data_IF_519071600312
#
_entry.id   IF_519071600312
#
_cell.length_a   1.000
_cell.length_b   1.000
_cell.length_c   1.000
_cell.angle_alpha   90.00
_cell.angle_beta   90.00
_cell.angle_gamma   90.00
#
_symmetry.space_group_name_H-M   'P 1'
#
loop_
_entity.id
_entity.type
_entity.pdbx_description
1 polymer ?
#
# COMPACT_ATOMS: atom_id res chain seq x y z
N UNK A 1 -4.95 -11.98 11.30
CA UNK A 1 -5.42 -11.10 10.41
C UNK A 1 -4.97 -9.56 11.08
N UNK A 2 -4.34 -8.78 9.79
CA UNK A 2 -3.85 -7.07 10.04
C UNK A 2 -4.64 -6.70 9.18
N UNK A 3 -5.61 -5.90 9.62
CA UNK A 3 -6.39 -5.04 8.94
C UNK A 3 -6.32 -3.55 9.36
N UNK A 4 -5.85 -2.30 8.39
CA UNK A 4 -5.65 -1.03 8.49
C UNK A 4 -6.82 -0.49 8.00
N UNK A 5 -7.19 0.83 8.23
CA UNK A 5 -8.32 1.68 8.06
C UNK A 5 -7.86 2.90 7.81
N UNK A 6 -8.20 3.95 6.78
CA UNK A 6 -7.43 5.31 6.89
C UNK A 6 -8.27 6.04 6.17
N UNK A 7 -8.83 7.17 6.89
CA UNK A 7 -9.64 8.55 6.26
C UNK A 7 -8.87 9.68 5.59
N UNK A 8 -9.65 10.11 4.72
CA UNK A 8 -9.17 11.65 4.16
C UNK A 8 -9.18 12.39 5.07
N UNK A 9 -7.90 12.86 5.38
CA UNK A 9 -7.38 14.30 5.95
C UNK A 9 -8.37 15.38 5.91
N UNK A 10 -9.38 15.60 4.28
CA UNK A 10 -9.57 16.42 4.16
C UNK A 10 -11.12 16.69 3.94
N UNK A 11 -11.84 15.13 4.02
CA UNK A 11 -13.14 14.91 3.38
C UNK A 11 -13.14 13.22 4.04
N UNK A 12 -13.47 13.42 5.66
CA UNK A 12 -13.74 12.03 6.40
C UNK A 12 -14.54 11.06 5.44
N UNK A 13 -15.60 11.76 4.52
CA UNK A 13 -16.55 10.58 3.50
C UNK A 13 -15.63 9.55 2.88
N UNK A 14 -14.93 9.58 2.65
CA UNK A 14 -13.80 9.32 2.09
C UNK A 14 -12.81 7.92 3.03
N UNK A 15 -13.04 7.35 2.63
CA UNK A 15 -11.97 6.33 3.80
C UNK A 15 -11.99 4.83 3.20
N UNK A 16 -10.26 3.95 3.32
CA UNK A 16 -9.89 3.10 2.42
C UNK A 16 -9.24 1.87 3.80
N UNK A 17 -10.12 1.14 3.30
CA UNK A 17 -9.27 -0.16 4.16
C UNK A 17 -8.62 -1.11 3.27
N UNK A 18 -7.83 -1.81 4.18
CA UNK A 18 -6.65 -2.78 3.11
C UNK A 18 -6.44 -3.99 4.46
N UNK A 19 -6.41 -5.15 3.83
CA UNK A 19 -6.29 -6.85 4.35
C UNK A 19 -5.49 -7.38 3.13
N UNK A 20 -5.26 -8.41 4.02
CA UNK A 20 -4.76 -9.71 3.43
C UNK A 20 -5.62 -10.39 3.03
N UNK A 21 -5.88 -10.53 1.92
CA UNK A 21 -7.03 -11.81 1.30
C UNK A 21 -6.64 -12.96 0.38
N UNK A 22 -6.88 -13.53 -0.18
CA UNK A 22 -6.89 -14.32 -1.46
C UNK A 22 -7.81 -14.48 -2.41
N UNK A 23 -7.17 -14.90 -3.19
CA UNK A 23 -7.49 -15.20 -4.45
C UNK A 23 -7.45 -16.27 -5.22
N UNK A 24 -8.64 -16.85 -5.26
CA UNK A 24 -8.66 -18.69 -5.28
C UNK A 24 -8.58 -18.26 -6.89
N UNK A 25 -8.08 -19.37 -7.61
CA UNK A 25 -6.85 -20.07 -7.07
C UNK A 25 -5.52 -18.99 -7.43
N UNK A 26 -4.72 -18.48 -6.19
CA UNK A 26 -3.13 -17.69 -6.15
C UNK A 26 -2.87 -17.06 -4.84
N UNK A 27 -3.28 -18.09 -4.00
CA UNK A 27 -2.57 -17.54 -2.65
C UNK A 27 -2.39 -16.51 -2.21
N UNK A 28 -2.11 -16.01 -1.19
CA UNK A 28 -2.03 -14.96 -0.37
C UNK A 28 -2.14 -13.67 -1.03
N UNK A 29 -3.32 -12.64 -1.38
CA UNK A 29 -2.84 -11.08 -1.75
C UNK A 29 -2.90 -10.30 -0.50
N UNK A 30 -3.75 -8.57 -1.42
CA UNK A 30 -3.97 -7.55 -0.24
C UNK A 30 -5.09 -7.46 -1.31
N UNK A 31 -6.28 -7.11 -0.33
CA UNK A 31 -7.13 -6.64 -0.99
C UNK A 31 -7.47 -5.07 -0.27
N UNK A 32 -8.01 -4.11 -1.53
CA UNK A 32 -8.62 -2.40 -0.43
C UNK A 32 -9.95 -2.76 -1.18
N UNK A 33 -10.33 -2.01 0.20
CA UNK A 33 -11.98 -1.74 0.19
C UNK A 33 -11.85 -0.20 0.21
N UNK A 34 -12.85 0.70 0.10
CA UNK A 34 -13.46 1.92 -0.30
C UNK A 34 -14.62 2.36 -0.20
N UNK A 35 -14.95 3.43 0.60
CA UNK A 35 -16.14 4.03 0.75
C UNK A 35 -15.68 5.61 0.55
N UNK A 36 -16.98 5.93 -0.01
CA UNK A 36 -17.34 7.68 -0.03
C UNK A 36 -18.17 8.42 0.41
N UNK A 37 -19.10 7.53 0.97
CA UNK A 37 -20.11 8.02 1.93
C UNK A 37 -20.00 7.45 3.45
N UNK A 38 -19.12 7.93 3.89
CA UNK A 38 -18.72 7.74 5.29
C UNK A 38 -18.50 6.66 5.96
N UNK A 39 -18.73 5.32 5.18
CA UNK A 39 -18.96 4.33 5.61
C UNK A 39 -20.15 3.64 5.54
N UNK A 40 -20.89 3.97 4.98
CA UNK A 40 -22.46 3.46 4.70
C UNK A 40 -21.88 2.31 3.62
N UNK A 41 -21.56 2.80 2.80
CA UNK A 41 -20.90 1.54 1.48
C UNK A 41 -19.83 1.35 1.26
N UNK A 42 -19.51 0.06 1.01
CA UNK A 42 -17.95 -0.16 0.93
C UNK A 42 -17.82 -0.87 -0.33
N UNK A 43 -16.74 -0.15 -1.48
CA UNK A 43 -16.71 -1.41 -3.15
C UNK A 43 -15.20 -1.76 -2.85
N UNK A 44 -14.56 -2.62 -3.07
CA UNK A 44 -13.09 -2.69 -3.71
C UNK A 44 -12.98 -4.27 -3.80
N UNK A 45 -11.85 -4.91 -4.37
CA UNK A 45 -11.17 -5.89 -4.88
C UNK A 45 -10.65 -6.77 -3.67
N UNK A 46 -10.20 -7.96 -4.09
CA UNK A 46 -9.83 -9.42 -3.24
C UNK A 46 -8.17 -8.81 -3.85
N UNK A 47 -7.72 -8.66 -4.76
CA UNK A 47 -6.85 -8.49 -4.74
C UNK A 47 -6.40 -6.84 -5.94
N UNK A 48 -5.48 -5.77 -5.42
CA UNK A 48 -4.92 -4.44 -6.19
C UNK A 48 -4.63 -5.34 -7.34
N UNK A 49 -4.56 -4.28 -8.65
CA UNK A 49 -4.49 -4.34 -9.76
C UNK A 49 -3.88 -3.54 -10.76
N UNK A 50 -2.78 -3.42 -11.64
CA UNK A 50 -2.33 -2.51 -12.29
C UNK A 50 -3.23 -1.84 -13.39
N UNK A 51 -2.87 -0.93 -13.96
CA UNK A 51 -4.19 -0.38 -15.20
C UNK A 51 -4.33 -1.41 -16.15
N UNK A 52 -3.86 -2.69 -16.10
CA UNK A 52 -3.99 -3.71 -17.66
C UNK A 52 -4.68 -4.43 -16.65
N UNK A 53 -4.83 -4.53 -15.34
CA UNK A 53 -5.55 -5.73 -14.93
C UNK A 53 -4.73 -6.88 -14.21
N UNK A 54 -3.47 -6.42 -14.36
CA UNK A 54 -2.64 -7.71 -13.96
C UNK A 54 -2.55 -7.02 -12.63
N UNK A 55 -2.57 -8.19 -11.76
CA UNK A 55 -2.60 -8.78 -10.15
C UNK A 55 -1.14 -8.24 -9.50
N UNK A 56 -1.12 -7.58 -8.96
CA UNK A 56 0.20 -7.06 -8.17
C UNK A 56 0.34 -8.23 -7.09
N UNK A 57 1.51 -8.13 -7.04
CA UNK A 57 2.07 -9.46 -6.00
C UNK A 57 2.29 -8.78 -5.17
N UNK A 58 1.60 -9.61 -3.50
CA UNK A 58 1.77 -9.23 -2.50
C UNK A 58 2.00 -10.47 -1.30
N UNK A 59 2.47 -10.31 -0.13
CA UNK A 59 2.57 -11.64 0.62
C UNK A 59 1.75 -11.39 2.19
N UNK A 60 1.70 -10.63 2.19
CA UNK A 60 1.13 -9.51 3.59
C UNK A 60 1.40 -8.13 4.38
N UNK A 61 1.17 -8.13 5.15
CA UNK A 61 0.99 -7.11 6.36
C UNK A 61 0.55 -5.49 5.77
N UNK A 62 -0.54 -5.71 4.24
CA UNK A 62 -1.03 -4.31 4.35
C UNK A 62 -1.26 -2.81 5.12
N UNK A 63 -0.57 -1.90 4.79
CA UNK A 63 -0.75 -0.99 5.63
C UNK A 63 -1.02 0.01 4.58
N UNK A 64 -2.87 0.98 4.90
CA UNK A 64 -2.89 1.67 3.90
C UNK A 64 -3.17 3.36 4.49
N UNK A 65 -2.52 4.82 3.55
CA UNK A 65 -3.03 5.65 3.62
C UNK A 65 -3.71 6.53 2.91
N UNK A 66 -4.42 7.70 3.00
CA UNK A 66 -4.65 8.41 2.03
C UNK A 66 -3.84 10.11 1.92
N UNK A 67 -3.03 10.25 1.57
CA UNK A 67 -2.18 11.58 1.47
C UNK A 67 -3.50 12.88 1.40
N UNK A 68 -2.98 13.70 1.69
CA UNK A 68 -4.09 15.14 1.77
C UNK A 68 -4.63 15.34 -0.01
N UNK A 69 -3.37 15.18 -0.89
CA UNK A 69 -3.98 15.29 -1.86
C UNK A 69 -5.00 14.07 -2.88
N UNK A 70 -5.57 13.56 -2.05
CA UNK A 70 -6.30 11.84 -1.80
C UNK A 70 -5.39 10.74 -3.03
N UNK A 71 -4.49 10.65 -2.42
CA UNK A 71 -3.29 9.64 -3.34
C UNK A 71 -3.51 8.64 -2.09
N UNK A 72 -4.09 6.88 -2.80
CA UNK A 72 -3.76 6.50 -1.85
C UNK A 72 -2.69 5.76 -1.72
N UNK A 73 -2.29 5.37 -0.34
CA UNK A 73 -0.09 4.57 -0.53
C UNK A 73 -0.45 3.30 0.14
N UNK A 74 -0.08 2.34 -0.02
CA UNK A 74 -0.51 1.18 0.16
C UNK A 74 0.68 0.22 0.63
N UNK A 75 1.41 0.33 1.57
CA UNK A 75 2.42 -0.52 2.33
C UNK A 75 1.95 -2.37 2.03
N UNK A 76 2.91 -3.29 1.58
CA UNK A 76 3.39 -4.53 1.90
C UNK A 76 4.22 -5.47 2.28
N UNK A 77 4.73 -6.62 2.57
CA UNK A 77 5.68 -7.64 2.36
C UNK A 77 5.08 -7.52 0.91
N UNK A 78 6.56 -7.86 0.16
CA UNK A 78 6.34 -8.27 -1.53
C UNK A 78 7.42 -9.35 -1.74
N UNK A 79 6.96 -10.43 -2.49
CA UNK A 79 8.25 -11.14 -3.23
C UNK A 79 9.44 -9.85 -3.42
N UNK A 80 10.56 -10.45 -3.14
CA UNK A 80 11.84 -10.18 -4.13
C UNK A 80 11.86 -9.84 -5.50
N UNK A 81 12.04 -8.42 -5.81
CA UNK A 81 12.32 -8.32 -7.12
C UNK A 81 13.38 -8.90 -8.24
N UNK A 82 14.46 -9.72 -7.42
CA UNK A 82 15.71 -10.57 -7.99
C UNK A 82 15.04 -11.54 -8.09
N UNK A 83 15.04 -12.25 -9.33
CA UNK A 83 14.55 -13.59 -9.91
C UNK A 83 15.51 -14.85 -9.28
N UNK A 84 14.52 -15.71 -8.61
CA UNK A 84 14.57 -16.90 -7.90
C UNK A 84 14.89 -16.59 -6.76
N UNK A 85 15.35 -15.30 -6.11
CA UNK A 85 15.47 -15.10 -4.52
C UNK A 85 14.76 -15.38 -3.78
N UNK A 86 14.76 -16.00 -2.26
CA UNK A 86 13.85 -16.10 -1.78
C UNK A 86 13.24 -15.45 -0.19
N UNK A 87 13.85 -13.88 -0.25
CA UNK A 87 13.36 -12.96 0.41
C UNK A 87 13.02 -12.50 0.25
N UNK A 88 12.20 -12.09 1.04
CA UNK A 88 11.04 -10.67 0.96
C UNK A 88 11.60 -9.32 0.98
N UNK A 89 11.29 -8.41 0.77
CA UNK A 89 11.32 -6.87 0.79
C UNK A 89 10.15 -6.09 1.34
N UNK A 90 10.05 -4.94 1.37
CA UNK A 90 9.18 -4.02 1.71
C UNK A 90 8.33 -3.21 0.36
N UNK A 91 7.31 -3.63 -0.11
CA UNK A 91 6.71 -3.30 -1.27
C UNK A 91 6.09 -1.61 -1.05
N UNK A 92 5.61 -1.11 -2.05
CA UNK A 92 4.76 0.10 -1.63
C UNK A 92 3.91 0.34 -3.48
N UNK A 93 2.75 0.46 -3.35
CA UNK A 93 2.02 1.01 -4.63
C UNK A 93 1.34 2.26 -3.79
N UNK A 94 1.06 3.18 -5.42
CA UNK A 94 -0.25 4.23 -5.03
C UNK A 94 -1.19 3.83 -6.49
N UNK A 95 -2.49 4.59 -5.47
CA UNK A 95 -3.37 4.90 -6.85
C UNK A 95 -3.84 6.40 -6.36
N UNK A 96 -4.13 6.72 -7.68
CA UNK A 96 -4.62 8.17 -7.72
C UNK A 96 -6.18 7.98 -8.24
N UNK A 97 -6.62 7.34 -8.19
CA UNK A 97 -8.01 6.71 -8.84
C UNK A 97 -9.14 6.00 -7.79
N UNK A 98 -8.73 6.64 -6.64
CA UNK A 98 -9.95 5.79 -5.51
C UNK A 98 -9.69 4.22 -5.31
N UNK A 99 -8.71 3.69 -5.53
CA UNK A 99 -8.32 2.27 -5.65
C UNK A 99 -8.73 1.36 -6.78
N UNK A 100 -8.94 2.45 -7.82
CA UNK A 100 -9.43 1.76 -9.30
C UNK A 100 -8.29 0.35 -9.99
N UNK A 101 -7.29 1.19 -9.76
CA UNK A 101 -6.03 0.53 -10.57
C UNK A 101 -4.76 1.49 -9.35
N UNK A 102 -3.51 0.55 -9.27
CA UNK A 102 -2.45 0.89 -8.22
C UNK A 102 -1.27 0.61 -9.31
N UNK A 103 -0.26 1.77 -9.03
CA UNK A 103 0.86 1.51 -9.45
C UNK A 103 1.77 0.33 -9.35
N UNK A 104 2.98 -0.21 -10.44
CA UNK A 104 3.42 -1.11 -9.80
C UNK A 104 4.37 -1.14 -8.33
N UNK A 105 4.83 -2.36 -7.70
CA UNK A 105 5.83 -2.56 -6.41
C UNK A 105 6.56 -1.31 -6.81
N UNK A 106 6.72 -0.33 -6.14
CA UNK A 106 8.22 0.38 -5.92
C UNK A 106 8.96 -0.27 -4.48
N UNK A 107 10.20 -0.54 -4.49
CA UNK A 107 10.79 -1.23 -3.74
C UNK A 107 11.41 -0.43 -2.51
N UNK A 108 10.94 -0.57 -1.60
CA UNK A 108 11.83 0.27 -0.32
C UNK A 108 13.67 -0.35 -0.36
N UNK A 109 14.59 0.53 -0.80
CA UNK A 109 16.04 0.01 -0.85
C UNK A 109 16.29 -0.11 0.73
N UNK A 110 17.52 -1.25 1.07
CA UNK A 110 17.93 -1.71 2.44
C UNK A 110 17.12 -2.19 3.16
N UNK A 111 16.21 -2.48 3.09
CA UNK A 111 14.81 -2.61 3.91
C UNK A 111 14.27 -4.70 3.65
N UNK A 112 14.68 -5.48 4.19
CA UNK A 112 14.40 -7.07 3.70
C UNK A 112 12.85 -7.23 3.95
N UNK A 113 12.54 -7.15 5.47
CA UNK A 113 10.88 -7.46 5.99
C UNK A 113 11.08 -5.90 7.19
N UNK A 114 10.11 -5.89 7.32
CA UNK A 114 9.18 -5.24 7.83
C UNK A 114 7.82 -5.63 8.58
N UNK A 115 7.75 -5.41 9.99
CA UNK A 115 6.48 -5.65 10.38
C UNK A 115 4.96 -4.49 9.99
N UNK A 116 5.71 -3.78 10.00
CA UNK A 116 4.69 -2.10 10.09
C UNK A 116 5.28 -1.10 9.14
N UNK A 117 4.72 -0.87 8.37
CA UNK A 117 5.36 -0.18 7.16
C UNK A 117 4.43 1.46 6.84
N UNK A 118 4.47 2.53 7.36
CA UNK A 118 3.60 3.47 6.95
C UNK A 118 4.62 4.58 6.13
N UNK A 119 4.14 4.74 4.92
CA UNK A 119 4.28 5.92 4.02
C UNK A 119 3.87 7.12 3.85
N UNK A 120 4.16 8.25 4.18
CA UNK A 120 3.17 9.60 4.07
C UNK A 120 4.05 10.82 3.09
N UNK A 121 3.61 11.69 2.18
CA UNK A 121 4.18 12.41 1.82
C UNK A 121 3.70 13.64 2.55
N UNK A 122 5.13 14.51 2.17
CA UNK A 122 4.50 15.89 2.72
C UNK A 122 4.65 17.13 1.86
N UNK A 123 4.76 16.58 0.74
CA UNK A 123 5.07 17.51 -0.38
C UNK A 123 4.13 17.42 -1.79
N UNK A 124 3.32 18.73 -1.88
CA UNK A 124 2.12 18.59 -2.66
C UNK A 124 2.50 18.52 -3.95
N UNK A 125 3.50 18.97 -4.64
CA UNK A 125 3.80 18.60 -6.25
C UNK A 125 5.44 17.88 -6.27
N UNK A 126 4.91 16.80 -6.55
CA UNK A 126 6.30 15.91 -7.42
C UNK A 126 6.24 14.81 -7.56
N UNK A 127 6.25 14.66 -8.98
CA UNK A 127 6.28 13.38 -10.12
C UNK A 127 7.70 12.55 -9.07
N UNK A 128 7.45 11.55 -8.10
CA UNK A 128 8.31 10.57 -7.80
C UNK A 128 9.60 11.13 -6.75
N UNK A 129 9.48 12.32 -5.82
CA UNK A 129 10.60 12.41 -5.00
C UNK A 129 11.39 13.00 -3.59
N UNK A 130 9.87 13.07 -2.94
CA UNK A 130 9.93 13.50 -1.50
C UNK A 130 9.32 12.74 -0.53
N UNK A 131 8.70 11.01 -0.69
CA UNK A 131 7.64 10.54 0.43
C UNK A 131 8.85 10.28 1.38
N UNK A 132 8.31 10.44 2.56
CA UNK A 132 8.65 9.90 4.03
C UNK A 132 8.25 8.28 4.17
N UNK A 133 8.86 7.56 3.77
CA UNK A 133 8.39 6.33 4.33
C UNK A 133 8.92 5.86 5.87
N UNK A 134 7.82 6.12 6.86
CA UNK A 134 8.00 5.28 8.00
C UNK A 134 7.86 3.76 8.39
N UNK A 135 9.42 3.00 8.79
CA UNK A 135 9.45 1.86 8.56
C UNK A 135 9.85 1.14 10.22
N UNK A 136 8.65 0.35 11.06
CA UNK A 136 9.34 -0.31 12.36
C UNK A 136 9.74 -1.58 11.30
N UNK A 137 10.86 -1.75 11.59
CA UNK A 137 11.77 -3.10 11.67
C UNK A 137 11.83 -3.30 13.41
N UNK A 138 12.31 -4.42 14.03
CA UNK A 138 12.63 -4.98 15.38
C UNK A 138 12.71 -4.09 15.66
N UNK A 139 11.37 -2.93 16.91
CA UNK A 139 11.38 -1.99 17.43
C UNK A 139 12.02 -0.68 16.70
N UNK A 140 12.45 -0.52 16.23
CA UNK A 140 13.40 0.42 15.72
C UNK A 140 12.26 1.25 14.63
N UNK A 141 12.28 2.62 14.49
CA UNK A 141 11.57 4.00 13.67
C UNK A 141 12.61 4.10 12.49
N UNK A 142 12.89 3.63 10.85
CA UNK A 142 13.57 3.37 10.17
C UNK A 142 13.05 5.29 9.16
N UNK A 143 13.20 6.22 9.34
CA UNK A 143 13.04 7.50 8.09
C UNK A 143 13.38 7.30 6.83
N UNK A 144 12.68 6.67 5.76
CA UNK A 144 13.79 6.43 4.47
C UNK A 144 13.47 7.96 3.57
N UNK A 145 14.13 8.43 3.02
CA UNK A 145 14.07 9.80 1.95
C UNK A 145 13.93 9.16 1.04
N UNK A 146 13.16 9.05 -0.32
CA UNK A 146 13.87 8.87 -1.80
C UNK A 146 14.06 10.44 -2.29
N UNK A 147 15.19 10.54 -3.19
CA UNK A 147 15.74 11.09 -4.07
C UNK A 147 14.95 10.64 -5.82
#
# INVERSE_FOLDING_TARGET
METTIATHPLNPMIMAGAAVTDVYPGGYTTGVYLTTNGGLNWQGKNAIKDSLGGIITTVGNPKIIIDKNGTFILTYIAPSPRPGAKDFKVGVSYSTNNGTYWSGTVYIPGIDTADKCICADNVPKCLLRKQLCCIMKEEEFIFVHYK
#
